data_IF_551688281256
#
_entry.id   IF_551688281256
#
_cell.length_a   1.000
_cell.length_b   1.000
_cell.length_c   1.000
_cell.angle_alpha   90.00
_cell.angle_beta   90.00
_cell.angle_gamma   90.00
#
_symmetry.space_group_name_H-M   'P 1'
#
loop_
_entity.id
_entity.type
_entity.pdbx_description
1 polymer ?
#
# COMPACT_ATOMS: atom_id res chain seq x y z
N UNK A 1 -0.33 -9.61 -9.50
CA UNK A 1 1.22 -9.99 -8.44
C UNK A 1 0.57 -11.12 -7.26
N UNK A 2 2.05 -11.93 -7.37
CA UNK A 2 1.84 -13.06 -6.76
C UNK A 2 1.69 -12.32 -5.09
N UNK A 3 1.33 -13.13 -4.03
CA UNK A 3 1.41 -12.93 -2.84
C UNK A 3 2.50 -13.60 -2.00
N UNK A 4 3.13 -12.75 -1.18
CA UNK A 4 4.73 -12.63 -0.39
C UNK A 4 4.26 -14.22 0.15
N UNK A 5 6.14 -14.78 0.13
CA UNK A 5 6.14 -16.08 1.07
C UNK A 5 6.26 -15.72 2.68
N UNK A 6 7.11 -14.60 2.49
CA UNK A 6 7.90 -14.55 3.99
C UNK A 6 7.58 -12.97 4.23
N UNK A 7 8.02 -12.84 5.35
CA UNK A 7 7.62 -11.60 6.16
C UNK A 7 8.19 -10.60 5.58
N UNK A 8 9.78 -10.77 5.13
CA UNK A 8 10.56 -9.83 4.07
C UNK A 8 10.08 -9.56 2.89
N UNK A 9 9.93 -10.47 2.63
CA UNK A 9 9.08 -10.27 1.18
C UNK A 9 7.77 -9.13 0.89
N UNK A 10 6.75 -9.42 2.17
CA UNK A 10 5.83 -8.43 2.12
C UNK A 10 6.26 -7.06 2.67
N UNK A 11 7.58 -6.95 3.71
CA UNK A 11 8.29 -5.71 3.72
C UNK A 11 8.47 -5.05 2.32
N UNK A 12 8.90 -5.81 1.52
CA UNK A 12 9.81 -5.32 0.50
C UNK A 12 8.48 -4.84 -0.40
N UNK A 13 7.56 -5.36 -0.34
CA UNK A 13 6.18 -5.32 -1.00
C UNK A 13 5.36 -3.42 -0.78
N UNK A 14 5.23 -3.79 0.73
CA UNK A 14 5.36 -2.21 1.43
C UNK A 14 6.26 -1.30 1.15
N UNK A 15 7.39 -1.29 1.23
CA UNK A 15 8.32 -0.66 0.67
C UNK A 15 8.42 -0.32 -0.71
N UNK A 16 7.61 -1.17 -1.87
CA UNK A 16 7.26 -0.72 -3.01
C UNK A 16 6.26 0.04 -3.45
N UNK A 17 5.45 -0.04 -2.98
CA UNK A 17 4.04 0.72 -1.87
C UNK A 17 4.29 2.36 -1.71
N UNK A 18 5.44 2.50 -0.92
CA UNK A 18 5.94 3.80 -0.40
C UNK A 18 6.35 4.40 -1.63
N UNK A 19 7.48 3.64 -2.39
CA UNK A 19 7.91 3.96 -3.34
C UNK A 19 7.46 4.43 -4.68
N UNK A 20 6.05 3.93 -4.86
CA UNK A 20 4.98 3.94 -6.03
C UNK A 20 4.39 5.25 -5.91
N UNK A 21 4.04 5.78 -4.11
CA UNK A 21 3.19 6.75 -3.82
C UNK A 21 4.21 8.40 -4.14
N UNK A 22 5.60 8.13 -4.06
CA UNK A 22 6.60 8.93 -4.28
C UNK A 22 6.68 9.10 -5.99
N UNK A 23 7.36 8.05 -6.33
CA UNK A 23 6.75 8.31 -8.02
C UNK A 23 5.44 8.73 -8.41
N UNK A 24 4.46 8.32 -7.93
CA UNK A 24 3.28 9.39 -8.51
C UNK A 24 3.61 10.91 -8.20
N UNK A 25 3.78 11.12 -7.16
CA UNK A 25 3.95 12.36 -6.52
C UNK A 25 5.07 13.40 -7.57
N UNK A 26 6.28 12.85 -7.91
CA UNK A 26 7.25 13.34 -8.85
C UNK A 26 6.66 12.77 -10.44
N UNK A 27 5.32 12.14 -10.42
CA UNK A 27 4.70 12.89 -11.85
C UNK A 27 3.99 13.80 -11.83
N UNK A 28 3.55 14.20 -10.54
CA UNK A 28 2.68 15.02 -10.64
C UNK A 28 2.73 16.47 -10.65
N UNK A 29 4.20 16.77 -10.62
CA UNK A 29 4.90 18.05 -10.00
C UNK A 29 4.76 18.89 -11.21
N UNK A 30 4.29 18.65 -12.31
CA UNK A 30 4.20 19.33 -13.53
C UNK A 30 2.65 19.48 -14.41
N UNK A 31 2.07 18.44 -13.72
CA UNK A 31 0.13 18.98 -14.34
C UNK A 31 -1.03 18.83 -13.35
N UNK A 32 -1.41 19.88 -12.98
CA UNK A 32 -2.28 20.46 -12.11
C UNK A 32 -3.24 19.84 -12.50
N UNK A 33 -3.64 19.12 -13.73
CA UNK A 33 -5.23 18.60 -13.64
C UNK A 33 -4.92 17.31 -13.23
N UNK A 34 -3.94 16.79 -13.35
CA UNK A 34 -3.73 14.84 -13.57
C UNK A 34 -3.38 15.54 -11.45
N UNK A 35 -2.87 16.14 -10.81
CA UNK A 35 -2.86 16.39 -9.51
C UNK A 35 -3.85 16.36 -8.67
N UNK A 36 -5.11 17.30 -9.17
CA UNK A 36 -6.36 16.84 -8.86
C UNK A 36 -7.05 15.99 -8.29
N UNK A 37 -6.69 15.20 -9.08
CA UNK A 37 -7.21 13.68 -8.89
C UNK A 37 -6.66 12.99 -8.15
N UNK A 38 -5.27 12.92 -7.39
CA UNK A 38 -4.51 12.50 -6.54
C UNK A 38 -4.37 12.67 -5.08
N UNK A 39 -4.34 14.35 -5.09
CA UNK A 39 -4.17 15.06 -3.94
C UNK A 39 -5.65 14.62 -3.04
N UNK A 40 -6.98 14.36 -3.05
CA UNK A 40 -7.83 13.93 -2.06
C UNK A 40 -7.38 12.49 -1.03
N UNK A 41 -6.14 11.80 -1.38
CA UNK A 41 -6.08 10.91 -0.88
C UNK A 41 -4.75 10.46 -1.33
N UNK A 42 -3.75 11.00 -1.81
CA UNK A 42 -2.01 10.47 -2.07
C UNK A 42 -1.82 10.86 -0.53
N UNK A 43 -1.21 11.48 0.29
CA UNK A 43 -1.42 12.01 1.01
C UNK A 43 -1.29 11.22 2.64
N UNK A 44 -2.82 11.05 2.51
CA UNK A 44 -3.77 9.79 3.68
C UNK A 44 -2.67 8.49 3.34
N UNK A 45 -3.07 8.02 1.81
CA UNK A 45 -2.32 6.67 1.81
C UNK A 45 -0.31 6.61 1.87
N UNK A 46 -0.14 7.59 1.47
CA UNK A 46 1.65 7.76 2.10
C UNK A 46 1.93 7.51 3.37
N UNK A 47 0.92 8.24 4.17
CA UNK A 47 0.98 7.86 5.28
C UNK A 47 0.70 6.87 6.11
N UNK A 48 -0.18 5.79 5.76
CA UNK A 48 -0.71 5.04 6.26
C UNK A 48 -0.01 3.79 5.55
N UNK A 49 0.89 3.56 4.73
CA UNK A 49 1.89 2.45 4.22
C UNK A 49 2.95 2.90 4.66
N UNK A 50 3.66 3.92 4.95
CA UNK A 50 4.78 4.58 5.86
C UNK A 50 4.51 3.78 7.05
N UNK A 51 3.86 4.09 8.10
CA UNK A 51 3.02 3.21 9.15
C UNK A 51 2.84 2.17 9.34
N UNK A 52 2.69 1.53 8.14
CA UNK A 52 2.47 -0.36 8.03
C UNK A 52 4.02 -0.87 7.62
N UNK A 53 4.91 -0.14 6.97
CA UNK A 53 6.06 -0.15 7.17
C UNK A 53 7.07 -0.40 7.95
N UNK A 54 6.77 0.85 9.00
CA UNK A 54 7.54 1.28 10.17
C UNK A 54 6.83 -0.01 11.29
N UNK A 55 5.96 -0.45 11.28
CA UNK A 55 5.51 -1.34 12.26
C UNK A 55 6.02 -3.03 12.07
N UNK A 56 6.41 -2.75 10.95
CA UNK A 56 6.57 -4.46 10.19
C UNK A 56 8.49 -4.51 11.03
N UNK A 57 8.93 -3.38 10.40
CA UNK A 57 10.64 -2.85 10.26
C UNK A 57 11.21 -3.29 11.86
N UNK A 58 9.70 -2.40 12.66
CA UNK A 58 10.12 -2.57 14.16
C UNK A 58 9.62 -3.47 14.80
N UNK A 59 8.66 -4.38 14.10
CA UNK A 59 8.47 -6.06 15.13
C UNK A 59 7.01 -5.26 15.82
N UNK A 60 6.59 -4.52 15.48
CA UNK A 60 5.02 -4.47 15.69
C UNK A 60 4.04 -4.40 14.95
N UNK A 61 4.43 -5.05 13.75
CA UNK A 61 3.34 -5.46 13.22
C UNK A 61 2.96 -6.96 13.65
N UNK A 62 1.77 -7.25 13.90
CA UNK A 62 0.64 -8.55 14.34
C UNK A 62 1.03 -9.50 13.53
N UNK A 63 1.23 -9.04 12.39
CA UNK A 63 1.51 -10.16 11.33
C UNK A 63 0.17 -10.98 10.33
N UNK A 64 0.45 -11.88 9.75
CA UNK A 64 -0.93 -12.37 8.68
C UNK A 64 -1.51 -13.25 8.76
N UNK A 65 -2.90 -13.53 8.64
CA UNK A 65 -3.42 -14.68 8.17
C UNK A 65 -4.89 -14.39 9.33
N UNK A 66 -4.75 -13.04 9.68
CA UNK A 66 -5.87 -12.49 10.76
C UNK A 66 -6.83 -12.32 10.06
N UNK A 67 -7.80 -12.67 8.76
CA UNK A 67 -8.59 -12.56 8.06
C UNK A 67 -9.47 -10.86 8.13
N UNK A 68 -8.55 -9.66 8.96
CA UNK A 68 -8.80 -8.79 8.99
C UNK A 68 -8.18 -7.74 7.77
N UNK A 69 -8.86 -6.95 7.13
CA UNK A 69 -8.16 -6.26 6.25
C UNK A 69 -6.82 -4.89 6.78
N UNK A 70 -6.06 -4.36 6.22
CA UNK A 70 -5.57 -3.27 6.94
C UNK A 70 -6.15 -1.85 6.56
N UNK A 71 -5.20 -1.37 7.28
CA UNK A 71 -6.20 0.25 7.80
C UNK A 71 -6.28 0.88 6.52
N UNK A 72 -5.40 0.84 5.24
CA UNK A 72 -5.45 1.45 4.02
C UNK A 72 -6.72 1.36 3.39
N UNK A 73 -7.27 -0.17 3.92
CA UNK A 73 -8.18 -0.55 2.84
C UNK A 73 -9.61 0.08 2.46
N UNK A 74 -10.45 0.80 3.76
CA UNK A 74 -11.28 1.98 3.44
C UNK A 74 -10.78 2.82 2.39
N UNK A 75 -10.25 3.75 2.55
CA UNK A 75 -9.37 4.68 1.36
C UNK A 75 -9.03 3.79 0.14
N UNK A 76 -8.15 2.88 -0.08
CA UNK A 76 -8.25 2.41 -0.94
C UNK A 76 -9.48 2.25 -1.80
N UNK A 77 -10.86 1.67 -1.33
CA UNK A 77 -11.89 0.94 -2.34
C UNK A 77 -12.48 2.52 -2.78
N UNK A 78 -12.06 3.45 -2.19
CA UNK A 78 -12.91 4.77 -2.62
C UNK A 78 -12.46 5.29 -3.92
N UNK A 79 -11.11 4.81 -3.56
CA UNK A 79 -10.18 5.92 -4.97
C UNK A 79 -9.44 4.48 -5.74
N UNK A 80 -9.83 3.34 -5.45
CA UNK A 80 -9.05 1.73 -6.37
C UNK A 80 -9.00 2.51 -7.97
N UNK A 81 -9.88 2.95 -8.57
CA UNK A 81 -9.74 3.16 -9.93
C UNK A 81 -9.32 4.08 -10.41
N UNK A 82 -8.85 4.69 -9.58
CA UNK A 82 -7.49 5.81 -10.01
C UNK A 82 -6.07 5.66 -9.68
N UNK A 83 -5.93 4.78 -8.49
CA UNK A 83 -4.65 4.61 -8.15
C UNK A 83 -3.67 3.44 -8.98
N UNK A 84 -2.72 4.28 -9.68
CA UNK A 84 -2.03 3.04 -10.56
C UNK A 84 -1.21 1.96 -10.32
N UNK A 85 -0.87 1.99 -9.05
CA UNK A 85 -0.56 0.63 -8.03
C UNK A 85 -1.52 0.00 -7.51
N UNK A 86 -2.53 -0.42 -8.08
CA UNK A 86 -3.83 -0.73 -7.10
C UNK A 86 -3.70 -2.34 -6.65
N UNK A 87 -2.78 -3.37 -7.97
CA UNK A 87 -2.71 -4.20 -7.75
C UNK A 87 -1.72 -5.09 -6.60
N UNK A 88 -0.87 -3.80 -6.50
CA UNK A 88 0.05 -4.03 -5.20
C UNK A 88 -0.57 -4.13 -4.08
N UNK A 89 -1.06 -2.72 -3.64
CA UNK A 89 -2.43 -2.59 -2.66
C UNK A 89 -3.13 -3.84 -2.92
N UNK A 90 -3.76 -4.25 -3.23
CA UNK A 90 -4.32 -5.60 -3.33
C UNK A 90 -3.06 -6.95 -2.72
N UNK A 91 -2.19 -7.20 -3.18
CA UNK A 91 -1.52 -8.05 -2.95
C UNK A 91 -1.00 -8.49 -1.67
N UNK A 92 -0.90 -6.98 -1.24
CA UNK A 92 -0.26 -6.85 0.34
C UNK A 92 -1.41 -6.74 0.97
N UNK A 93 -3.03 -6.58 1.26
CA UNK A 93 -3.91 -6.51 1.70
C UNK A 93 -4.26 -7.73 1.73
N UNK A 94 -4.15 -8.83 0.83
CA UNK A 94 -3.93 -10.34 0.14
C UNK A 94 -3.10 -11.24 0.97
N UNK A 95 -2.29 -10.67 1.35
CA UNK A 95 -0.99 -11.63 2.02
C UNK A 95 -1.28 -11.35 3.30
N UNK A 96 -1.90 -9.77 3.94
CA UNK A 96 -1.59 -9.84 5.58
C UNK A 96 -3.14 -10.45 5.98
N UNK A 97 -3.95 -10.17 5.37
CA UNK A 97 -5.30 -10.94 5.60
C UNK A 97 -5.46 -12.38 5.49
N UNK A 98 -5.05 -13.37 4.41
CA UNK A 98 -5.17 -14.57 4.05
C UNK A 98 -3.97 -15.50 4.27
N UNK A 99 -2.84 -14.89 4.97
CA UNK A 99 -1.30 -15.38 4.70
C UNK A 99 -0.34 -15.59 3.91
N UNK A 100 0.49 -15.52 4.20
CA UNK A 100 1.52 -16.27 2.80
C UNK A 100 1.22 -17.06 1.40
N UNK A 101 1.85 -16.85 0.82
CA UNK A 101 1.65 -18.11 -0.42
C UNK A 101 2.75 -19.00 -0.29
N UNK A 102 1.79 -20.18 -0.65
CA UNK A 102 1.80 -21.60 -0.37
C UNK A 102 3.40 -22.32 -0.84
#
# INVERSE_FOLDING_TARGET
MKKAHTLNELIDLVHEAVYEVDELRACLEHDDDEASTYTPYLDDLDRMLRDLHEAMVSGRYAGVGGGEDLAFMPLFKKHERAIPFRELLRTINATHREGYEA
#
